data_IF_874489872127
#
_entry.id   IF_874489872127
#
_cell.length_a   1.000
_cell.length_b   1.000
_cell.length_c   1.000
_cell.angle_alpha   90.00
_cell.angle_beta   90.00
_cell.angle_gamma   90.00
#
_symmetry.space_group_name_H-M   'P 1'
#
loop_
_entity.id
_entity.type
_entity.pdbx_description
1 polymer ?
#
# COMPACT_ATOMS: atom_id res chain seq x y z
N UNK A 1 -24.27 -15.45 42.99
CA UNK A 1 -24.10 -15.46 41.48
C UNK A 1 -23.53 -14.32 41.13
N UNK A 2 -22.62 -14.44 40.36
CA UNK A 2 -21.55 -13.30 39.99
C UNK A 2 -21.71 -12.72 38.38
N UNK A 3 -22.55 -12.19 38.03
CA UNK A 3 -22.72 -11.69 36.34
C UNK A 3 -21.51 -11.25 35.82
N UNK A 4 -20.65 -12.00 35.18
CA UNK A 4 -19.72 -11.67 34.47
C UNK A 4 -20.20 -10.53 33.10
N UNK A 5 -19.87 -9.36 33.39
CA UNK A 5 -20.23 -8.41 32.46
C UNK A 5 -18.89 -8.75 30.95
N UNK A 6 -19.71 -9.38 29.99
CA UNK A 6 -18.72 -9.66 28.68
C UNK A 6 -18.58 -8.37 28.15
N UNK A 7 -17.40 -8.54 28.09
CA UNK A 7 -16.62 -6.83 27.17
C UNK A 7 -16.65 -7.50 25.48
N UNK A 8 -17.53 -6.82 25.01
CA UNK A 8 -17.35 -6.75 23.63
C UNK A 8 -15.81 -6.44 22.53
N UNK A 9 -15.25 -7.20 22.61
CA UNK A 9 -13.98 -7.23 21.44
C UNK A 9 -14.66 -6.34 20.32
N UNK A 10 -14.17 -5.54 20.15
CA UNK A 10 -14.54 -4.64 18.57
C UNK A 10 -13.46 -5.32 17.94
N UNK A 11 -13.61 -5.89 16.89
CA UNK A 11 -13.26 -6.77 15.61
C UNK A 11 -12.94 -5.39 14.93
N UNK A 12 -11.70 -5.43 14.41
CA UNK A 12 -11.32 -4.28 13.73
C UNK A 12 -12.24 -4.28 12.32
N UNK A 13 -13.03 -3.27 11.88
CA UNK A 13 -14.03 -3.40 10.77
C UNK A 13 -13.02 -4.27 9.57
N UNK A 14 -13.77 -4.77 9.09
CA UNK A 14 -13.99 -5.90 7.76
C UNK A 14 -13.78 -4.79 6.48
N UNK A 15 -12.37 -4.60 6.59
CA UNK A 15 -12.78 -3.99 4.84
C UNK A 15 -13.49 -4.56 4.13
N UNK A 16 -13.75 -4.39 2.52
CA UNK A 16 -14.03 -5.63 1.49
C UNK A 16 -12.94 -6.82 1.28
N UNK A 17 -13.69 -7.87 1.41
CA UNK A 17 -12.48 -8.64 1.05
C UNK A 17 -11.67 -8.17 -0.27
N UNK A 18 -10.29 -8.13 -0.20
CA UNK A 18 -9.58 -7.90 -1.37
C UNK A 18 -9.82 -8.99 -2.71
N UNK A 19 -9.90 -10.20 -2.06
CA UNK A 19 -10.39 -10.97 -3.33
C UNK A 19 -11.96 -10.86 -4.12
N UNK A 20 -12.93 -10.28 -3.07
CA UNK A 20 -14.11 -10.10 -3.74
C UNK A 20 -14.22 -8.93 -5.14
N UNK A 21 -13.20 -7.79 -4.61
CA UNK A 21 -12.97 -6.82 -5.98
C UNK A 21 -11.98 -7.82 -6.79
N UNK A 22 -11.15 -8.57 -6.55
CA UNK A 22 -10.25 -9.69 -7.85
C UNK A 22 -11.18 -10.15 -8.75
N UNK A 23 -12.89 -10.12 -8.43
CA UNK A 23 -14.09 -11.17 -9.25
C UNK A 23 -14.70 -9.78 -9.89
N UNK A 24 -14.38 -8.75 -9.64
CA UNK A 24 -15.37 -7.89 -10.45
C UNK A 24 -14.89 -7.02 -12.00
N UNK A 25 -15.37 -7.40 -12.67
CA UNK A 25 -14.54 -6.83 -13.70
C UNK A 25 -14.42 -5.79 -14.31
N UNK A 26 -15.27 -4.31 -13.24
CA UNK A 26 -15.22 -3.55 -13.14
C UNK A 26 -13.76 -2.88 -12.97
N UNK A 27 -13.42 -3.37 -11.93
CA UNK A 27 -12.44 -3.36 -11.09
C UNK A 27 -10.70 -3.48 -11.87
N UNK A 28 -10.73 -4.34 -12.45
CA UNK A 28 -9.70 -4.87 -13.14
C UNK A 28 -8.95 -4.01 -14.48
N UNK A 29 -7.78 -3.79 -14.33
CA UNK A 29 -7.03 -3.01 -15.16
C UNK A 29 -6.60 -4.05 -16.21
N UNK A 30 -6.03 -5.13 -15.67
CA UNK A 30 -5.33 -6.68 -16.31
C UNK A 30 -4.77 -7.45 -15.74
N UNK A 31 -5.06 -8.73 -16.30
CA UNK A 31 -4.01 -9.96 -15.67
C UNK A 31 -3.35 -10.40 -16.81
N UNK A 32 -2.82 -11.70 -15.52
CA UNK A 32 -2.03 -12.37 -16.54
C UNK A 32 -2.79 -13.58 -15.68
N UNK A 33 -2.04 -15.00 -15.67
CA UNK A 33 -2.13 -16.29 -15.30
C UNK A 33 -2.02 -16.67 -13.92
N UNK A 34 -0.50 -15.72 -13.27
CA UNK A 34 -0.20 -15.65 -11.80
C UNK A 34 -0.69 -14.63 -11.11
N UNK A 35 -1.45 -13.19 -11.44
CA UNK A 35 -1.33 -12.07 -10.58
C UNK A 35 -2.84 -11.35 -11.60
N UNK A 36 -3.59 -10.59 -10.95
CA UNK A 36 -4.34 -9.58 -11.60
C UNK A 36 -4.25 -7.83 -11.02
N UNK A 37 -4.09 -6.95 -11.28
CA UNK A 37 -4.24 -5.82 -11.37
C UNK A 37 -5.88 -5.23 -11.44
N UNK A 38 -5.67 -4.21 -9.94
CA UNK A 38 -7.27 -3.90 -9.77
C UNK A 38 -6.61 -2.11 -9.49
N UNK A 39 -7.93 -1.31 -9.84
CA UNK A 39 -8.14 -0.08 -9.15
C UNK A 39 -8.12 -0.24 -7.66
N UNK A 40 -7.19 0.34 -6.71
CA UNK A 40 -7.53 0.40 -5.35
C UNK A 40 -8.97 1.28 -5.19
N UNK A 41 -9.73 0.83 -4.28
CA UNK A 41 -11.62 1.18 -3.93
C UNK A 41 -11.59 2.42 -3.25
N UNK A 42 -10.24 2.90 -2.46
CA UNK A 42 -10.21 4.25 -1.56
C UNK A 42 -8.96 4.69 -2.13
N UNK A 43 -8.44 4.88 -3.13
CA UNK A 43 -7.61 5.79 -4.20
C UNK A 43 -6.84 6.83 -3.01
N UNK A 44 -5.12 6.76 -3.14
CA UNK A 44 -4.47 7.80 -2.04
C UNK A 44 -3.74 9.07 -3.12
N UNK A 45 -3.87 8.83 -4.18
CA UNK A 45 -3.26 9.71 -5.28
C UNK A 45 -4.66 9.32 -6.97
N UNK A 46 -4.10 10.38 -7.44
CA UNK A 46 -4.89 10.32 -9.03
C UNK A 46 -4.95 8.75 -9.17
N UNK A 47 -3.83 7.91 -9.69
CA UNK A 47 -3.47 7.30 -9.86
C UNK A 47 -3.48 5.93 -8.65
N UNK A 48 -3.90 4.92 -8.43
CA UNK A 48 -3.84 3.77 -7.37
C UNK A 48 -3.90 2.40 -7.56
N UNK A 49 -3.53 1.77 -7.93
CA UNK A 49 -3.52 0.22 -8.49
C UNK A 49 -2.90 -0.66 -7.63
N UNK A 50 -3.34 -2.26 -7.28
CA UNK A 50 -2.92 -3.17 -6.45
C UNK A 50 -3.21 -4.12 -7.39
N UNK A 51 -1.92 -4.58 -7.64
CA UNK A 51 -1.12 -6.24 -8.13
C UNK A 51 -1.31 -7.04 -6.81
N UNK A 52 -1.90 -7.88 -7.35
CA UNK A 52 -2.11 -8.98 -6.34
C UNK A 52 -1.80 -10.27 -6.89
N UNK A 53 -1.57 -11.04 -6.45
CA UNK A 53 -1.28 -12.65 -7.15
C UNK A 53 -2.57 -13.68 -6.67
N UNK A 54 -2.73 -14.06 -7.90
CA UNK A 54 -4.03 -15.24 -8.23
C UNK A 54 -3.83 -16.29 -6.77
N UNK A 55 -2.79 -16.55 -6.15
CA UNK A 55 -2.49 -17.49 -5.32
C UNK A 55 -2.35 -16.95 -3.59
N UNK A 56 -3.31 -18.07 -2.91
CA UNK A 56 -3.57 -17.03 -1.50
C UNK A 56 -2.15 -17.07 -0.50
N UNK A 57 -1.49 -15.66 -0.80
CA UNK A 57 -0.78 -15.06 0.18
C UNK A 57 -1.25 -14.77 1.47
N UNK A 58 -1.50 -14.85 2.59
CA UNK A 58 -2.34 -14.28 3.54
C UNK A 58 -1.06 -13.33 4.03
N UNK A 59 -0.33 -13.48 4.80
CA UNK A 59 1.02 -12.98 5.23
C UNK A 59 2.53 -13.16 4.81
N UNK A 60 2.92 -12.15 5.17
CA UNK A 60 4.52 -12.46 4.60
C UNK A 60 5.23 -13.79 5.42
N UNK A 61 4.97 -13.56 6.36
CA UNK A 61 5.35 -15.37 6.74
C UNK A 61 5.05 -17.03 6.17
N UNK A 62 4.06 -16.44 5.03
CA UNK A 62 3.99 -17.42 3.95
C UNK A 62 5.08 -16.77 2.66
N UNK A 63 5.79 -16.50 2.26
CA UNK A 63 6.58 -16.03 1.26
C UNK A 63 7.83 -16.48 1.72
N UNK A 64 8.52 -17.07 0.70
CA UNK A 64 9.87 -17.93 0.48
C UNK A 64 10.44 -17.38 -0.75
N UNK A 65 11.85 -18.17 -0.98
CA UNK A 65 12.29 -18.42 -2.22
C UNK A 65 11.78 -18.67 -3.56
N UNK A 66 10.57 -19.38 -3.45
CA UNK A 66 9.64 -20.01 -4.31
C UNK A 66 8.94 -19.05 -5.33
N UNK A 67 8.10 -17.95 -4.28
CA UNK A 67 7.87 -16.87 -4.79
C UNK A 67 8.56 -15.58 -5.37
N UNK A 68 9.86 -15.69 -5.62
CA UNK A 68 10.54 -14.59 -5.89
C UNK A 68 10.54 -14.59 -7.64
N UNK A 69 10.00 -15.52 -8.80
CA UNK A 69 9.25 -15.46 -9.63
C UNK A 69 7.89 -14.38 -10.01
N UNK A 70 7.24 -14.94 -9.03
CA UNK A 70 6.10 -14.01 -9.04
C UNK A 70 6.12 -13.01 -8.36
N UNK A 71 6.87 -12.43 -7.32
CA UNK A 71 7.37 -11.10 -7.08
C UNK A 71 7.95 -10.22 -8.42
N UNK A 72 8.70 -10.20 -9.06
CA UNK A 72 9.16 -9.57 -10.08
C UNK A 72 8.83 -10.08 -11.30
N UNK A 73 7.81 -10.75 -11.28
CA UNK A 73 6.67 -10.55 -12.67
C UNK A 73 5.53 -9.40 -12.39
N UNK A 74 5.04 -9.51 -11.09
CA UNK A 74 4.44 -8.11 -10.18
C UNK A 74 5.05 -7.32 -9.98
N UNK A 75 6.40 -7.11 -10.38
CA UNK A 75 7.15 -6.09 -10.37
C UNK A 75 7.23 -5.41 -11.84
N UNK A 76 7.36 -6.01 -12.86
CA UNK A 76 7.53 -5.36 -14.39
C UNK A 76 6.30 -4.96 -14.78
N UNK A 77 5.34 -5.81 -14.22
CA UNK A 77 4.12 -5.38 -14.52
C UNK A 77 3.43 -4.29 -13.74
N UNK A 78 4.27 -3.34 -12.74
CA UNK A 78 3.97 -2.58 -12.46
C UNK A 78 4.73 -1.53 -13.18
N UNK A 79 5.87 -1.84 -13.41
CA UNK A 79 7.14 -0.95 -14.49
C UNK A 79 6.10 -0.67 -16.06
N UNK A 80 5.89 -1.85 -16.56
CA UNK A 80 4.56 -1.51 -17.89
C UNK A 80 4.06 -0.63 -17.29
N UNK A 81 2.51 -0.58 -16.06
CA UNK A 81 1.70 0.43 -15.77
C UNK A 81 1.98 1.55 -15.79
N UNK A 82 3.19 1.52 -15.31
CA UNK A 82 3.43 3.47 -14.70
C UNK A 82 4.51 3.60 -16.21
N UNK A 83 4.91 3.42 -17.01
CA UNK A 83 5.59 3.35 -18.16
C UNK A 83 4.13 3.92 -19.42
N UNK A 84 3.06 3.20 -19.20
CA UNK A 84 1.92 3.78 -20.12
C UNK A 84 0.92 4.40 -19.49
N UNK A 85 1.42 5.30 -18.36
CA UNK A 85 1.05 6.48 -17.61
C UNK A 85 1.55 7.78 -17.36
N UNK A 86 2.90 7.80 -18.30
CA UNK A 86 3.21 9.00 -18.56
C UNK A 86 2.56 10.13 -18.52
N UNK A 87 3.08 11.80 -18.29
CA UNK A 87 4.25 11.55 -17.38
C UNK A 87 4.38 11.82 -15.82
N UNK A 88 3.09 11.12 -15.57
CA UNK A 88 3.34 10.59 -13.69
C UNK A 88 4.05 10.34 -13.63
N UNK A 89 4.53 10.49 -11.99
CA UNK A 89 5.64 9.94 -11.62
C UNK A 89 5.00 8.89 -10.18
N UNK A 90 5.74 7.99 -10.05
CA UNK A 90 4.94 6.79 -9.46
C UNK A 90 6.25 6.13 -8.27
N UNK A 91 5.38 5.74 -6.90
CA UNK A 91 6.04 4.37 -6.03
C UNK A 91 5.30 3.15 -5.90
N UNK A 92 6.59 1.87 -6.56
CA UNK A 92 5.70 0.63 -6.54
C UNK A 92 6.26 0.17 -4.89
N UNK A 93 5.65 -0.65 -4.55
CA UNK A 93 5.79 -0.99 -3.04
C UNK A 93 4.49 -1.39 -2.16
N UNK A 94 5.11 -1.90 -1.24
CA UNK A 94 4.52 -2.79 0.05
C UNK A 94 4.54 -1.86 1.63
N UNK A 95 3.40 -1.93 2.12
CA UNK A 95 3.04 -1.79 3.21
C UNK A 95 3.91 -2.27 4.02
N UNK A 96 5.00 -2.11 5.10
CA UNK A 96 5.72 -2.69 6.15
C UNK A 96 4.76 -3.43 7.33
N UNK A 97 3.57 -3.03 7.36
CA UNK A 97 2.58 -3.66 8.11
C UNK A 97 1.42 -3.90 7.53
N UNK A 98 1.01 -4.83 6.88
CA UNK A 98 -0.28 -4.77 5.79
C UNK A 98 -1.49 -4.79 6.63
N UNK A 99 -2.27 -3.72 6.21
CA UNK A 99 -4.00 -3.51 6.76
C UNK A 99 -4.74 -4.57 6.35
N UNK A 100 -4.70 -5.08 4.79
CA UNK A 100 -5.26 -6.48 4.53
C UNK A 100 -4.31 -7.90 4.71
N UNK A 101 -5.33 -8.69 4.68
CA UNK A 101 -5.08 -10.24 4.48
C UNK A 101 -4.79 -9.83 3.27
N UNK A 102 -4.09 -11.06 2.44
CA UNK A 102 -3.80 -11.17 1.01
C UNK A 102 -2.82 -10.29 0.42
N UNK A 103 -1.46 -10.78 -0.30
CA UNK A 103 -0.34 -9.98 -0.06
C UNK A 103 -0.82 -8.58 -1.70
N UNK A 104 -0.66 -7.91 -1.41
CA UNK A 104 -0.63 -6.73 -2.82
C UNK A 104 -0.05 -5.75 -2.63
N UNK A 105 0.68 -5.67 -4.00
CA UNK A 105 1.51 -4.36 -3.93
C UNK A 105 1.04 -3.13 -4.62
N UNK A 106 1.49 -1.66 -4.02
CA UNK A 106 0.78 -0.73 -4.66
C UNK A 106 1.19 -0.20 -5.69
N UNK A 107 0.74 0.31 -6.82
CA UNK A 107 1.15 1.34 -7.37
C UNK A 107 0.65 2.58 -7.52
N UNK A 108 1.34 3.50 -6.95
CA UNK A 108 0.51 4.75 -6.59
C UNK A 108 1.06 5.92 -7.60
N UNK A 109 0.23 6.83 -7.57
CA UNK A 109 1.14 8.41 -8.55
C UNK A 109 1.64 8.75 -7.21
N UNK A 110 2.42 9.82 -7.20
CA UNK A 110 3.38 10.59 -5.87
C UNK A 110 2.39 12.46 -5.99
N UNK A 111 1.38 12.32 -6.86
CA UNK A 111 0.63 13.36 -6.69
C UNK A 111 -0.21 13.37 -5.19
N UNK A 112 -0.48 12.22 -5.14
CA UNK A 112 -1.10 12.53 -3.78
C UNK A 112 -2.83 13.42 -3.40
N UNK A 113 -2.54 13.52 -4.27
CA UNK A 113 -4.25 14.20 -4.74
C UNK A 113 -5.29 13.16 -4.59
N UNK A 114 -6.32 13.19 -3.49
CA UNK A 114 -7.10 12.10 -3.58
C UNK A 114 -8.12 12.62 -2.56
N UNK A 115 -9.17 12.46 -2.48
CA UNK A 115 -10.07 12.73 -1.26
C UNK A 115 -10.32 11.59 -0.81
N UNK A 116 -10.02 10.74 -0.54
CA UNK A 116 -10.08 9.55 0.09
C UNK A 116 -8.27 9.40 1.16
N UNK A 117 -8.05 10.62 0.68
CA UNK A 117 -6.64 10.94 1.59
C UNK A 117 -6.92 11.46 2.89
N UNK A 118 -7.33 10.67 4.09
CA UNK A 118 -8.00 11.72 5.06
C UNK A 118 -7.02 12.09 6.26
N UNK A 119 -6.46 10.93 6.40
CA UNK A 119 -5.65 10.59 7.79
C UNK A 119 -3.95 10.86 7.84
N UNK A 120 -3.08 11.25 8.81
CA UNK A 120 -1.85 10.84 9.35
C UNK A 120 -1.44 9.62 8.40
N UNK A 121 -1.98 8.77 9.21
CA UNK A 121 -1.86 7.45 9.02
C UNK A 121 -2.01 7.17 7.51
N UNK A 122 -2.82 7.42 6.74
CA UNK A 122 -2.79 7.21 4.93
C UNK A 122 -1.48 7.71 4.44
N UNK A 123 -0.94 9.56 5.29
CA UNK A 123 0.04 10.21 4.61
C UNK A 123 1.62 9.39 4.46
N UNK A 124 1.47 8.44 6.03
CA UNK A 124 2.47 8.38 6.42
C UNK A 124 2.64 6.66 5.96
N UNK A 125 1.73 6.16 5.60
CA UNK A 125 1.66 5.27 5.19
C UNK A 125 2.96 4.92 4.07
N UNK A 126 2.00 5.67 2.79
CA UNK A 126 3.30 5.78 1.58
C UNK A 126 4.44 6.63 1.60
N UNK A 127 4.78 7.59 2.77
CA UNK A 127 5.68 8.68 2.44
C UNK A 127 6.77 8.53 3.23
N UNK A 128 6.50 7.76 4.42
CA UNK A 128 7.57 7.09 5.03
C UNK A 128 8.37 5.37 4.86
N UNK A 129 9.49 5.56 5.74
CA UNK A 129 9.93 3.97 5.97
C UNK A 129 8.97 2.85 5.61
N UNK A 130 7.46 2.79 6.04
CA UNK A 130 6.53 2.40 6.33
C UNK A 130 6.53 1.93 4.75
N UNK A 131 6.47 2.44 3.71
CA UNK A 131 6.20 2.42 2.34
C UNK A 131 7.36 1.46 1.95
N UNK A 132 7.81 0.11 2.00
CA UNK A 132 8.89 -0.37 1.26
C UNK A 132 8.56 -0.54 0.06
N UNK A 133 9.70 -0.24 -0.98
CA UNK A 133 10.02 -0.66 -2.16
C UNK A 133 9.85 -1.52 -2.44
N UNK A 134 9.29 -2.17 -3.57
CA UNK A 134 9.13 -3.51 -4.71
C UNK A 134 10.59 -4.12 -4.80
N UNK A 135 11.25 -3.24 -5.26
CA UNK A 135 12.51 -3.99 -5.48
C UNK A 135 13.39 -4.34 -4.15
N UNK A 136 13.10 -3.76 -2.80
CA UNK A 136 14.23 -3.53 -1.49
C UNK A 136 13.26 -5.21 -0.95
N UNK A 137 11.75 -5.09 -1.42
CA UNK A 137 11.05 -6.17 -0.85
C UNK A 137 11.24 -7.41 -1.51
N UNK A 138 11.62 -7.59 -2.60
CA UNK A 138 11.98 -8.88 -3.49
C UNK A 138 13.34 -9.19 -2.87
N UNK A 139 14.58 -8.47 -2.44
CA UNK A 139 15.27 -8.52 -2.06
C UNK A 139 15.09 -9.15 -0.74
N UNK A 140 14.50 -8.64 0.29
CA UNK A 140 14.23 -8.80 1.70
C UNK A 140 14.00 -10.42 1.34
N UNK A 141 12.52 -11.26 0.59
CA UNK A 141 11.99 -11.95 0.62
C UNK A 141 13.79 -12.97 0.11
N UNK A 142 14.31 -12.85 -0.82
CA UNK A 142 15.78 -13.72 -1.49
C UNK A 142 16.41 -13.97 0.05
N UNK A 143 16.49 -12.99 0.89
CA UNK A 143 17.64 -13.25 1.71
C UNK A 143 17.00 -13.68 3.22
N UNK A 144 15.16 -13.88 3.27
CA UNK A 144 15.00 -14.07 4.63
C UNK A 144 14.80 -13.41 5.51
N UNK A 145 14.77 -11.83 5.48
CA UNK A 145 15.26 -10.51 6.26
C UNK A 145 13.43 -10.15 6.04
N UNK A 146 12.55 -11.17 5.26
CA UNK A 146 11.26 -9.71 5.34
C UNK A 146 10.78 -9.89 6.58
N UNK A 147 10.87 -11.18 7.30
CA UNK A 147 10.28 -11.42 8.67
C UNK A 147 11.18 -10.78 9.80
N UNK A 148 11.90 -10.09 9.68
CA UNK A 148 13.14 -9.11 10.59
C UNK A 148 12.47 -8.10 11.33
N UNK A 149 11.38 -7.59 10.59
CA UNK A 149 10.85 -5.96 10.50
C UNK A 149 10.23 -6.00 11.95
N UNK A 150 10.31 -4.94 13.02
CA UNK A 150 10.14 -4.30 13.65
C UNK A 150 8.48 -4.32 13.65
N UNK A 151 7.77 -5.07 13.70
CA UNK A 151 6.20 -3.89 13.67
C UNK A 151 6.04 -2.93 14.43
N UNK A 152 6.52 -3.32 15.62
CA UNK A 152 6.63 -1.48 16.72
C UNK A 152 7.25 -0.52 16.01
N UNK A 153 7.91 -0.93 15.78
CA UNK A 153 9.16 0.47 15.17
C UNK A 153 8.23 1.11 13.83
N UNK A 154 7.79 0.37 12.96
CA UNK A 154 6.98 0.33 11.84
C UNK A 154 6.02 0.84 12.32
N UNK A 155 4.58 0.62 13.31
CA UNK A 155 3.30 1.50 13.53
C UNK A 155 4.24 2.47 14.36
N UNK A 156 5.12 3.51 14.59
CA UNK A 156 5.63 4.68 14.86
C UNK A 156 5.48 5.55 13.90
N UNK A 157 5.76 5.34 12.90
CA UNK A 157 5.94 5.88 11.97
C UNK A 157 4.80 6.60 11.11
N UNK A 158 3.92 5.74 11.33
CA UNK A 158 2.41 5.79 11.21
C UNK A 158 1.75 7.75 11.84
N UNK A 159 2.74 7.68 13.18
CA UNK A 159 2.32 8.37 14.06
C UNK A 159 3.20 9.93 13.61
N UNK A 160 3.95 9.86 12.96
CA UNK A 160 5.16 10.83 12.67
C UNK A 160 4.63 12.17 12.39
N UNK A 161 5.25 13.06 12.24
CA UNK A 161 4.80 14.40 11.83
C UNK A 161 5.02 14.72 10.36
N UNK A 162 3.55 15.27 9.96
CA UNK A 162 3.41 15.71 8.62
C UNK A 162 4.08 16.24 7.58
N UNK A 163 5.29 15.53 7.07
CA UNK A 163 6.53 15.99 6.18
C UNK A 163 6.27 16.11 4.79
N UNK A 164 6.00 16.60 3.83
CA UNK A 164 6.14 16.92 2.32
C UNK A 164 7.11 15.73 1.80
N UNK A 165 6.72 15.60 0.85
CA UNK A 165 7.69 14.15 0.59
C UNK A 165 8.42 14.52 -0.81
N UNK A 166 8.22 15.69 -1.19
CA UNK A 166 8.88 16.53 -2.70
C UNK A 166 9.94 17.62 -0.88
N UNK A 167 9.38 18.80 -1.13
CA UNK A 167 10.13 19.62 -0.31
C UNK A 167 10.67 19.69 1.25
N UNK A 168 10.18 18.67 2.57
CA UNK A 168 10.36 18.21 3.44
C UNK A 168 9.95 19.39 4.19
N UNK A 169 8.75 20.28 3.88
CA UNK A 169 7.76 21.08 4.93
C UNK A 169 7.07 20.44 5.89
N UNK A 170 7.07 20.82 7.19
CA UNK A 170 5.96 20.62 7.82
C UNK A 170 4.78 20.94 8.42
N UNK A 171 3.73 20.35 8.65
CA UNK A 171 2.21 20.70 8.71
C UNK A 171 2.28 19.75 9.90
N UNK A 172 0.86 20.56 10.85
CA UNK A 172 0.27 20.30 11.71
C UNK A 172 -1.23 19.52 11.23
N UNK A 173 -1.89 19.89 10.26
CA UNK A 173 -2.66 18.92 9.30
C UNK A 173 -3.15 18.45 8.16
N UNK A 174 -3.59 17.74 7.91
CA UNK A 174 -4.02 16.84 6.91
C UNK A 174 -4.44 17.81 5.90
N UNK A 175 -5.25 18.60 6.10
CA UNK A 175 -5.71 20.04 5.15
C UNK A 175 -4.45 21.11 4.68
N UNK A 176 -3.50 21.40 5.85
CA UNK A 176 -2.37 22.18 5.55
C UNK A 176 -1.73 21.74 4.50
N UNK A 177 -1.31 20.50 4.65
CA UNK A 177 -0.60 19.30 3.62
C UNK A 177 -1.45 19.31 2.23
N UNK A 178 -2.64 19.06 2.88
CA UNK A 178 -3.10 18.84 0.84
C UNK A 178 -3.11 20.17 0.39
N UNK A 179 -3.40 21.27 0.73
CA UNK A 179 -3.40 22.95 0.23
C UNK A 179 -1.86 22.90 -0.40
N UNK A 180 -0.47 22.88 0.70
CA UNK A 180 0.16 22.83 -0.14
C UNK A 180 0.88 21.83 -0.95
N UNK A 181 0.55 20.48 -1.40
CA UNK A 181 0.43 19.97 -2.08
C UNK A 181 0.17 20.39 -4.16
N UNK A 182 -0.82 20.98 -3.55
CA UNK A 182 -1.49 21.42 -5.11
C UNK A 182 -0.56 22.49 -5.23
N UNK A 183 0.52 23.00 -4.55
CA UNK A 183 1.47 24.00 -5.22
C UNK A 183 2.24 23.43 -6.09
N UNK A 184 2.57 22.20 -5.80
CA UNK A 184 3.70 21.36 -6.49
C UNK A 184 3.13 20.90 -7.75
N UNK A 185 1.75 21.02 -8.01
CA UNK A 185 0.77 20.59 -9.43
C UNK A 185 1.08 21.92 -10.46
N UNK A 186 1.22 22.72 -10.05
CA UNK A 186 1.08 24.10 -10.86
C UNK A 186 2.69 24.41 -10.81
N UNK A 187 3.65 24.02 -10.70
CA UNK A 187 5.00 23.99 -10.64
C UNK A 187 5.72 23.45 -11.82
#
# INVERSE_FOLDING_TARGET
>A
MTKRIATKSKTPGLGPNLFQMTKNPDHIVRQSDSWVIIRDRFPKAMFHWLILPKESIPRWANLNSMHIPLLRSMHEAAEQLVSENEPHSFQIGYHAVPSMLQLHMHVISTDFCSPCLKTKKHWNSFTTRFFIPSSKFIKMVENGTHLQLDRIEYLELLKSDLKCHLCQSCFKTMPNLKTHLEKHRND
#
